data_IF_199021006721
#
_entry.id   IF_199021006721
#
_cell.length_a   1.000
_cell.length_b   1.000
_cell.length_c   1.000
_cell.angle_alpha   90.00
_cell.angle_beta   90.00
_cell.angle_gamma   90.00
#
_symmetry.space_group_name_H-M   'P 1'
#
loop_
_entity.id
_entity.type
_entity.pdbx_description
1 polymer ?
#
# COMPACT_ATOMS: atom_id res chain seq x y z
N UNK A 1 -29.78 -15.73 -0.90
CA UNK A 1 -29.51 -14.12 -0.80
C UNK A 1 -27.83 -13.82 -0.93
N UNK A 2 -27.12 -13.90 -1.59
CA UNK A 2 -25.86 -13.83 -0.84
C UNK A 2 -25.82 -12.70 -0.47
N UNK A 3 -25.27 -12.04 0.77
CA UNK A 3 -25.61 -10.83 1.71
C UNK A 3 -23.91 -10.42 0.94
N UNK A 4 -24.42 -9.10 0.17
CA UNK A 4 -23.17 -8.23 -0.39
C UNK A 4 -22.87 -7.44 0.95
N UNK A 5 -21.39 -7.33 0.64
CA UNK A 5 -21.07 -6.78 1.56
C UNK A 5 -20.64 -5.69 1.78
N UNK A 6 -20.76 -4.38 2.60
CA UNK A 6 -20.48 -3.10 2.26
C UNK A 6 -18.49 -2.81 2.33
N UNK A 7 -17.90 -2.49 1.26
CA UNK A 7 -16.68 -2.10 1.58
C UNK A 7 -16.23 -0.97 2.23
N UNK A 8 -15.60 -0.30 2.77
CA UNK A 8 -14.99 0.47 3.50
C UNK A 8 -13.67 1.02 3.66
N UNK A 9 -12.83 1.85 3.74
CA UNK A 9 -11.34 2.32 4.03
C UNK A 9 -10.85 3.44 4.37
N UNK A 10 -10.25 3.35 5.73
CA UNK A 10 -9.23 4.41 6.25
C UNK A 10 -8.54 4.57 6.82
N UNK A 11 -8.41 5.19 7.97
CA UNK A 11 -6.78 5.23 8.37
C UNK A 11 -6.44 6.15 9.91
N UNK A 12 -5.63 5.35 10.28
CA UNK A 12 -5.56 6.29 11.57
C UNK A 12 -4.25 7.58 10.90
N UNK A 13 -4.86 8.57 10.68
CA UNK A 13 -3.77 9.64 10.67
C UNK A 13 -3.17 10.15 11.58
N UNK A 14 -1.55 10.27 11.49
CA UNK A 14 -0.67 10.52 12.19
C UNK A 14 0.41 12.07 12.28
N UNK A 15 0.70 12.57 12.72
CA UNK A 15 2.30 13.27 13.29
C UNK A 15 2.60 13.42 14.70
N UNK A 16 3.99 13.87 14.66
CA UNK A 16 4.87 14.26 15.43
C UNK A 16 4.75 15.75 15.87
N UNK A 17 4.48 16.34 17.13
CA UNK A 17 4.73 17.47 17.72
C UNK A 17 4.80 17.51 18.38
N UNK A 18 6.43 18.56 18.52
CA UNK A 18 7.32 18.91 19.94
C UNK A 18 7.42 17.38 20.27
N UNK A 19 7.72 16.27 19.77
CA UNK A 19 8.13 14.83 20.50
C UNK A 19 6.70 13.94 20.83
N UNK A 20 5.47 14.64 20.88
CA UNK A 20 4.43 14.02 21.47
C UNK A 20 3.61 13.16 19.96
N UNK A 21 3.25 12.04 20.00
CA UNK A 21 2.63 11.37 19.30
C UNK A 21 0.82 11.65 19.07
N UNK A 22 0.49 12.55 18.32
CA UNK A 22 -0.87 13.18 17.97
C UNK A 22 -1.76 12.30 16.77
N UNK A 23 -2.85 11.77 16.49
CA UNK A 23 -3.85 11.37 15.68
C UNK A 23 -4.97 11.94 15.59
N UNK A 24 -5.55 12.28 14.58
CA UNK A 24 -6.29 12.80 13.95
C UNK A 24 -7.77 11.71 14.59
N UNK A 25 -8.72 13.03 15.28
CA UNK A 25 -10.02 12.64 14.86
C UNK A 25 -11.30 13.49 14.42
N UNK A 26 -12.03 12.60 13.99
CA UNK A 26 -13.30 13.42 12.90
C UNK A 26 -14.23 13.44 14.08
N UNK A 27 -14.41 14.97 13.99
CA UNK A 27 -16.41 14.79 14.82
C UNK A 27 -17.49 14.81 13.88
N UNK A 28 -18.15 13.89 13.56
CA UNK A 28 -19.25 13.93 12.44
C UNK A 28 -20.13 15.10 12.98
N UNK A 29 -21.08 15.81 12.04
CA UNK A 29 -22.39 16.55 12.29
C UNK A 29 -23.33 15.48 12.72
N UNK A 30 -23.68 14.25 11.94
CA UNK A 30 -25.27 13.86 11.85
C UNK A 30 -24.97 13.39 13.31
N UNK A 31 -24.39 12.36 13.63
CA UNK A 31 -24.08 11.49 14.68
C UNK A 31 -23.60 12.22 16.27
N UNK A 32 -22.98 13.26 15.87
CA UNK A 32 -22.37 14.10 16.91
C UNK A 32 -21.30 12.74 17.73
N UNK A 33 -20.39 11.86 17.38
CA UNK A 33 -19.48 11.08 17.55
C UNK A 33 -18.28 11.81 17.11
N UNK A 34 -17.24 11.06 17.67
CA UNK A 34 -15.76 10.97 17.31
C UNK A 34 -15.34 9.11 16.65
N UNK A 35 -14.52 9.91 15.78
CA UNK A 35 -14.28 8.15 14.86
C UNK A 35 -12.89 8.64 13.57
N UNK A 36 -12.32 7.74 13.36
CA UNK A 36 -11.31 7.65 12.50
C UNK A 36 -11.73 8.06 11.43
N UNK A 37 -11.29 8.84 9.90
CA UNK A 37 -11.42 8.90 9.00
C UNK A 37 -11.96 7.76 8.36
N UNK A 38 -12.91 8.07 7.72
CA UNK A 38 -13.04 6.37 6.23
C UNK A 38 -14.66 7.01 5.74
N UNK A 39 -14.21 6.11 4.81
CA UNK A 39 -15.81 5.70 3.94
C UNK A 39 -15.99 5.04 2.63
N UNK A 40 -16.89 4.72 1.86
CA UNK A 40 -17.05 3.68 1.18
C UNK A 40 -16.07 3.89 0.00
N UNK A 41 -15.95 2.47 -0.23
CA UNK A 41 -15.29 2.25 -1.66
C UNK A 41 -16.57 2.69 -3.31
N UNK A 42 -15.95 3.63 -3.83
CA UNK A 42 -16.73 3.56 -4.94
C UNK A 42 -16.78 2.36 -6.15
N UNK A 43 -17.23 2.87 -6.85
CA UNK A 43 -17.27 1.96 -8.01
C UNK A 43 -15.55 1.68 -9.32
N UNK A 44 -15.28 1.02 -8.90
CA UNK A 44 -13.91 0.56 -9.67
C UNK A 44 -12.65 0.75 -9.06
N UNK A 45 -12.71 1.57 -7.74
CA UNK A 45 -11.67 1.61 -6.19
C UNK A 45 -11.39 0.54 -5.88
N UNK A 46 -9.82 0.74 -5.82
CA UNK A 46 -9.61 -0.03 -4.90
C UNK A 46 -9.69 0.43 -3.10
N UNK A 47 -9.36 -0.67 -2.31
CA UNK A 47 -9.68 -0.20 -0.74
C UNK A 47 -8.46 0.77 -0.51
N UNK A 48 -6.97 0.72 -0.92
CA UNK A 48 -6.25 2.06 -1.05
C UNK A 48 -6.28 3.14 -1.44
N UNK A 49 -6.74 3.55 -2.65
CA UNK A 49 -7.57 4.34 -3.18
C UNK A 49 -8.85 5.20 -2.80
N UNK A 50 -9.24 4.28 -1.80
CA UNK A 50 -10.58 4.60 -0.92
C UNK A 50 -10.23 5.14 0.33
N UNK A 51 -9.10 4.62 0.94
CA UNK A 51 -8.71 5.33 2.26
C UNK A 51 -7.83 6.78 1.98
N UNK A 52 -7.17 6.92 1.15
CA UNK A 52 -6.37 7.89 0.62
C UNK A 52 -7.37 8.84 0.17
N UNK A 53 -8.33 8.95 -0.65
CA UNK A 53 -9.69 9.77 -0.61
C UNK A 53 -10.52 10.35 0.06
N UNK A 54 -10.57 9.31 1.16
CA UNK A 54 -11.52 8.93 2.24
C UNK A 54 -11.08 10.82 3.28
N UNK A 55 -9.76 9.84 3.40
CA UNK A 55 -8.82 10.90 4.22
C UNK A 55 -9.09 12.64 4.00
N UNK A 56 -8.65 12.52 2.53
CA UNK A 56 -7.86 13.67 1.89
C UNK A 56 -9.94 14.74 1.77
N UNK A 57 -10.98 13.87 1.43
CA UNK A 57 -12.20 14.25 1.00
C UNK A 57 -12.46 14.79 2.90
N UNK A 58 -12.86 13.98 3.82
CA UNK A 58 -12.92 14.49 5.42
C UNK A 58 -12.15 15.36 5.94
N UNK A 59 -10.81 15.36 5.79
CA UNK A 59 -9.95 16.11 6.48
C UNK A 59 -8.99 17.17 5.65
N UNK A 60 -8.89 16.97 4.29
CA UNK A 60 -8.38 18.10 3.31
C UNK A 60 -6.72 18.01 3.35
N UNK A 61 -6.38 16.30 4.11
CA UNK A 61 -5.36 16.36 4.31
C UNK A 61 -4.95 15.07 3.54
N UNK A 62 -3.43 15.23 2.32
CA UNK A 62 -3.19 14.46 1.71
C UNK A 62 -2.14 13.64 2.31
N UNK A 63 -2.36 12.28 2.30
CA UNK A 63 -1.57 11.53 3.02
C UNK A 63 -1.08 9.73 1.89
N UNK A 64 -0.16 8.98 2.36
CA UNK A 64 0.21 7.66 1.97
C UNK A 64 -0.14 7.25 2.82
N UNK A 65 -0.22 5.75 2.27
CA UNK A 65 -0.45 4.62 3.43
C UNK A 65 0.21 4.13 3.60
N UNK A 66 0.73 4.12 5.15
CA UNK A 66 2.16 3.06 5.93
C UNK A 66 1.10 1.34 5.85
N UNK A 67 1.54 1.30 7.04
CA UNK A 67 1.02 -0.50 7.58
C UNK A 67 -0.33 -0.56 7.75
N UNK A 68 -0.69 -1.32 7.50
CA UNK A 68 -2.27 -1.93 8.16
C UNK A 68 -2.32 -1.87 9.54
N UNK A 69 -3.62 -1.04 9.31
CA UNK A 69 -3.89 -1.37 11.70
C UNK A 69 -4.74 -1.89 11.54
N UNK A 70 -5.56 -2.75 10.87
CA UNK A 70 -6.65 -3.75 10.57
C UNK A 70 -8.04 -3.45 10.32
N UNK A 71 -8.78 -4.63 10.85
CA UNK A 71 -10.26 -4.45 9.86
C UNK A 71 -11.08 -4.46 10.60
N UNK A 72 -12.07 -3.42 10.40
CA UNK A 72 -13.39 -3.54 11.38
C UNK A 72 -14.41 -4.63 10.43
N UNK A 73 -15.19 -5.49 11.50
CA UNK A 73 -16.24 -6.13 10.77
C UNK A 73 -17.52 -6.02 11.65
N UNK A 74 -18.91 -5.47 11.23
CA UNK A 74 -20.16 -5.63 12.28
C UNK A 74 -21.29 -5.01 11.24
N UNK A 75 -21.82 -5.92 11.58
CA UNK A 75 -23.48 -5.67 10.92
C UNK A 75 -24.08 -4.87 10.51
N UNK A 76 -24.67 -4.26 10.11
CA UNK A 76 -25.71 -2.93 9.64
C UNK A 76 -27.27 -2.93 9.84
N UNK A 77 -28.02 -1.95 10.53
CA UNK A 77 -29.33 -2.26 10.24
C UNK A 77 -30.09 -2.66 9.00
N UNK A 78 -29.09 -2.70 7.79
CA UNK A 78 -30.03 -2.92 6.96
C UNK A 78 -29.38 -4.51 6.99
N UNK A 79 -28.79 -5.28 7.73
CA UNK A 79 -28.59 -6.83 7.74
C UNK A 79 -27.53 -7.01 7.02
N UNK A 80 -26.95 -6.08 6.01
CA UNK A 80 -25.53 -6.46 5.12
C UNK A 80 -24.32 -6.31 6.58
N UNK A 81 -23.46 -7.13 6.29
CA UNK A 81 -22.15 -6.90 6.76
C UNK A 81 -21.32 -5.74 6.03
N UNK A 82 -20.63 -4.82 6.83
CA UNK A 82 -19.75 -3.36 6.88
C UNK A 82 -18.43 -4.32 7.36
N UNK A 83 -16.98 -4.10 6.30
CA UNK A 83 -16.21 -4.20 6.30
C UNK A 83 -15.29 -2.96 6.24
N UNK A 84 -14.30 -2.62 6.90
CA UNK A 84 -13.78 -1.56 7.23
C UNK A 84 -11.92 -1.74 6.85
N UNK A 85 -11.49 -1.27 6.26
CA UNK A 85 -10.19 -1.51 5.99
C UNK A 85 -9.44 -0.36 7.14
N UNK A 86 -8.11 -0.36 7.67
CA UNK A 86 -7.19 0.83 8.20
C UNK A 86 -5.67 1.00 8.05
N UNK A 87 -5.45 2.18 7.92
CA UNK A 87 -3.66 1.93 7.53
C UNK A 87 -3.44 3.34 8.88
N UNK A 88 -2.06 2.72 8.82
CA UNK A 88 -1.36 4.20 9.31
C UNK A 88 -1.29 4.86 8.58
N UNK A 89 -1.14 6.55 8.78
CA UNK A 89 -1.07 7.35 7.33
C UNK A 89 -0.23 8.56 8.28
N UNK A 90 0.77 9.12 7.55
CA UNK A 90 1.56 9.89 8.28
C UNK A 90 1.17 11.45 7.60
N UNK A 91 0.75 12.70 8.37
CA UNK A 91 0.50 13.68 7.90
C UNK A 91 1.76 14.47 7.88
N UNK A 92 2.21 14.55 6.83
CA UNK A 92 3.25 15.54 6.54
C UNK A 92 3.16 17.12 7.18
N UNK A 93 4.02 17.45 7.40
CA UNK A 93 3.66 19.06 7.84
C UNK A 93 3.51 19.81 6.95
N UNK A 94 4.24 19.39 5.52
CA UNK A 94 3.97 20.38 4.38
C UNK A 94 1.98 19.71 4.12
N UNK A 95 1.39 18.29 4.23
CA UNK A 95 0.36 18.43 3.87
C UNK A 95 -0.44 19.08 4.60
N UNK A 96 -0.17 19.01 6.22
CA UNK A 96 -0.98 20.09 6.98
C UNK A 96 -1.58 21.41 7.07
N UNK A 97 -0.01 22.18 6.20
CA UNK A 97 -0.25 23.37 5.94
C UNK A 97 -0.70 23.95 4.56
N UNK A 98 -0.82 22.81 3.64
CA UNK A 98 -1.88 22.76 2.40
C UNK A 98 -3.56 22.39 2.32
N UNK A 99 -3.42 21.71 3.86
CA UNK A 99 -4.55 21.24 3.98
C UNK A 99 -5.44 22.59 3.93
N UNK A 100 -6.87 21.96 3.40
CA UNK A 100 -7.78 23.36 3.11
C UNK A 100 -9.16 22.17 4.12
N UNK A 101 -9.56 22.32 5.44
CA UNK A 101 -11.17 21.83 5.65
C UNK A 101 -11.86 22.76 6.34
N UNK A 102 -12.99 22.66 5.63
CA UNK A 102 -14.32 23.29 5.75
C UNK A 102 -15.20 22.63 6.18
N UNK A 103 -16.03 22.79 7.75
CA UNK A 103 -16.55 21.98 8.04
C UNK A 103 -18.09 21.90 7.15
N UNK A 104 -18.49 20.61 7.01
CA UNK A 104 -19.76 20.28 6.30
C UNK A 104 -21.05 20.16 7.19
N UNK A 105 -22.01 19.14 6.20
CA UNK A 105 -22.57 18.46 6.47
C UNK A 105 -22.82 17.21 7.26
N UNK A 106 -21.22 16.52 7.16
CA UNK A 106 -20.92 15.19 7.09
C UNK A 106 -20.14 15.22 8.34
N UNK A 107 -18.85 15.91 8.58
CA UNK A 107 -17.92 16.79 9.41
C UNK A 107 -17.62 18.02 9.95
N UNK A 108 -17.99 18.22 11.25
CA UNK A 108 -18.46 19.49 12.04
C UNK A 108 -16.97 19.80 12.29
N UNK A 109 -15.79 18.69 12.91
CA UNK A 109 -14.47 19.81 13.06
C UNK A 109 -13.52 18.31 13.09
N UNK A 110 -12.18 19.16 13.07
CA UNK A 110 -11.00 18.20 13.33
C UNK A 110 -10.34 18.04 14.26
N UNK A 111 -9.47 17.16 15.27
CA UNK A 111 -9.37 17.27 16.33
C UNK A 111 -7.55 16.64 16.45
N UNK A 112 -6.79 17.04 16.66
CA UNK A 112 -5.74 16.21 16.76
C UNK A 112 -5.39 16.22 18.34
N UNK A 113 -5.09 14.71 18.95
CA UNK A 113 -5.26 14.37 19.80
C UNK A 113 -4.43 13.50 20.52
N UNK A 114 -3.47 14.04 21.89
CA UNK A 114 -2.50 12.69 22.42
C UNK A 114 -2.96 11.50 21.81
N UNK A 115 -2.59 10.58 21.72
CA UNK A 115 -2.95 9.03 20.83
C UNK A 115 -3.41 8.29 22.05
N UNK A 116 -3.29 8.40 23.40
CA UNK A 116 -3.98 7.84 24.38
C UNK A 116 -5.33 8.73 24.63
N UNK A 117 -5.16 9.93 24.67
CA UNK A 117 -6.48 10.56 25.10
C UNK A 117 -7.69 10.23 23.78
N UNK A 118 -7.37 9.86 22.75
CA UNK A 118 -7.62 9.51 21.39
C UNK A 118 -8.76 8.22 21.67
N UNK A 119 -7.80 7.18 21.91
CA UNK A 119 -8.63 5.64 22.98
C UNK A 119 -9.76 6.00 23.91
N UNK A 120 -9.30 7.14 24.38
CA UNK A 120 -10.38 7.35 25.14
C UNK A 120 -11.66 8.45 24.98
N UNK A 121 -11.70 8.99 23.98
CA UNK A 121 -12.36 9.60 23.26
C UNK A 121 -13.40 9.13 22.04
N UNK A 122 -13.13 7.98 21.68
CA UNK A 122 -13.66 7.33 20.24
C UNK A 122 -14.92 6.82 21.07
N UNK A 123 -15.77 7.31 20.03
CA UNK A 123 -17.19 6.81 19.99
C UNK A 123 -17.26 5.41 20.03
N UNK A 124 -16.42 4.65 19.27
CA UNK A 124 -16.54 3.24 18.57
C UNK A 124 -15.87 2.65 19.74
N UNK A 125 -15.89 1.27 19.94
CA UNK A 125 -14.75 0.27 20.39
C UNK A 125 -13.94 -0.65 19.43
N UNK A 126 -14.96 -0.60 17.98
CA UNK A 126 -14.19 -0.83 16.99
C UNK A 126 -12.96 0.27 16.20
N UNK A 127 -13.15 1.53 16.80
CA UNK A 127 -11.87 2.75 16.09
C UNK A 127 -11.01 2.49 17.49
N UNK A 128 -11.34 2.24 18.75
CA UNK A 128 -10.89 2.03 19.96
C UNK A 128 -9.65 0.55 19.31
N UNK A 129 -10.29 -0.33 19.20
CA UNK A 129 -9.45 -1.31 19.08
C UNK A 129 -7.99 -1.27 17.58
N UNK A 130 -8.65 -0.55 16.72
CA UNK A 130 -8.19 0.31 15.28
C UNK A 130 -6.42 1.21 15.81
N UNK A 131 -6.62 1.60 16.86
CA UNK A 131 -5.70 2.67 17.16
C UNK A 131 -4.90 2.06 18.59
N UNK A 132 -5.40 1.04 19.22
CA UNK A 132 -5.03 -0.07 20.36
C UNK A 132 -3.67 -0.82 19.19
N UNK A 133 -4.22 -1.11 18.39
CA UNK A 133 -3.21 -1.64 17.07
C UNK A 133 -2.20 -1.29 16.73
N UNK A 134 -2.42 -0.01 16.33
CA UNK A 134 -1.49 0.78 15.68
C UNK A 134 -0.33 1.35 17.03
N UNK A 135 -1.11 1.65 18.04
CA UNK A 135 -0.30 1.83 19.10
C UNK A 135 0.86 0.51 19.46
N UNK A 136 0.56 -0.47 19.30
CA UNK A 136 1.06 -1.60 19.84
C UNK A 136 2.68 -1.18 18.19
N UNK A 137 1.95 -0.89 17.29
CA UNK A 137 2.79 -0.88 16.35
C UNK A 137 4.19 0.23 16.73
N UNK A 138 3.78 1.09 17.40
CA UNK A 138 4.48 2.29 17.99
C UNK A 138 5.33 1.91 19.17
N UNK A 139 4.62 1.79 19.89
CA UNK A 139 5.29 0.64 21.35
C UNK A 139 6.75 0.00 21.44
N UNK A 140 6.13 -0.86 19.54
CA UNK A 140 7.73 -2.04 19.49
C UNK A 140 8.59 -0.86 18.31
N UNK A 141 8.54 0.14 18.32
CA UNK A 141 9.35 1.26 17.69
C UNK A 141 9.50 1.60 16.07
N UNK A 142 7.65 0.66 15.30
CA UNK A 142 7.79 0.78 14.06
C UNK A 142 6.31 2.18 14.30
N UNK A 143 6.98 3.31 14.12
CA UNK A 143 6.10 4.12 13.95
C UNK A 143 5.48 4.94 12.33
N UNK A 144 7.28 4.73 11.41
CA UNK A 144 6.96 5.11 10.42
C UNK A 144 7.62 3.85 9.41
N UNK A 145 6.85 3.28 8.26
CA UNK A 145 7.05 2.58 7.22
C UNK A 145 7.14 3.08 6.00
N UNK A 146 7.94 2.27 5.32
CA UNK A 146 8.17 2.76 3.84
C UNK A 146 7.37 1.26 3.21
N UNK A 147 7.06 1.41 1.55
CA UNK A 147 6.62 0.10 1.09
C UNK A 147 8.01 -0.43 0.32
N UNK A 148 8.50 -1.76 -0.20
CA UNK A 148 8.86 -1.89 -1.21
C UNK A 148 8.10 -3.18 -1.52
N UNK A 149 7.55 -2.75 -3.19
CA UNK A 149 6.05 -3.70 -3.45
C UNK A 149 6.86 -4.30 -4.83
N UNK A 150 6.53 -5.45 -4.81
CA UNK A 150 6.80 -6.65 -5.45
C UNK A 150 5.41 -6.89 -6.68
N UNK A 151 5.59 -6.35 -7.71
CA UNK A 151 4.72 -6.43 -8.84
C UNK A 151 5.32 -7.49 -9.71
N UNK A 152 4.36 -8.38 -10.29
CA UNK A 152 4.57 -9.48 -11.54
C UNK A 152 3.79 -8.52 -12.64
N UNK A 153 4.38 -8.27 -13.59
CA UNK A 153 3.78 -7.72 -14.75
C UNK A 153 2.82 -8.54 -15.23
N UNK A 154 2.54 -7.46 -16.42
CA UNK A 154 0.45 -7.45 -16.78
C UNK A 154 0.39 -8.90 -17.79
N UNK A 155 -0.44 -8.85 -18.00
CA UNK A 155 -0.86 -10.34 -19.04
C UNK A 155 -0.17 -9.70 -19.97
N UNK A 156 1.06 -10.30 -20.90
CA UNK A 156 1.36 -10.56 -22.10
C UNK A 156 1.05 -11.49 -22.51
N UNK A 157 1.23 -11.09 -24.42
CA UNK A 157 1.12 -11.86 -25.34
C UNK A 157 1.89 -13.64 -25.42
N UNK A 158 0.99 -14.37 -25.78
CA UNK A 158 1.73 -15.70 -25.04
C UNK A 158 2.96 -15.95 -26.07
N UNK A 159 3.69 -17.48 -25.57
CA UNK A 159 4.75 -17.37 -26.36
C UNK A 159 4.97 -17.82 -28.31
N UNK A 160 3.86 -18.78 -27.92
CA UNK A 160 3.30 -19.15 -29.24
C UNK A 160 2.97 -17.86 -30.22
N UNK A 161 2.80 -17.23 -29.90
CA UNK A 161 2.42 -16.09 -30.84
C UNK A 161 3.03 -15.21 -30.96
N UNK A 162 4.20 -15.10 -30.15
CA UNK A 162 5.71 -13.87 -30.32
C UNK A 162 7.08 -14.77 -31.36
N UNK A 163 7.04 -13.75 -32.37
CA UNK A 163 7.91 -14.32 -33.26
C UNK A 163 9.48 -13.91 -33.16
N UNK A 164 9.74 -12.68 -32.35
CA UNK A 164 10.53 -12.00 -31.84
C UNK A 164 11.67 -13.03 -30.25
N UNK A 165 12.53 -12.27 -29.70
CA UNK A 165 12.97 -12.72 -28.95
C UNK A 165 11.92 -12.85 -27.44
N UNK A 166 12.16 -13.63 -26.30
CA UNK A 166 10.98 -13.09 -25.56
C UNK A 166 11.00 -12.10 -24.42
N UNK A 167 12.31 -11.43 -24.47
CA UNK A 167 12.83 -10.30 -23.88
C UNK A 167 11.95 -8.66 -24.35
N UNK A 168 11.70 -8.98 -26.02
CA UNK A 168 10.96 -8.32 -26.53
C UNK A 168 9.37 -8.45 -26.81
N UNK A 169 8.90 -9.24 -25.83
CA UNK A 169 7.52 -9.66 -25.53
C UNK A 169 6.93 -8.87 -25.00
N UNK A 170 5.33 -7.81 -25.59
CA UNK A 170 4.73 -6.79 -25.34
C UNK A 170 3.77 -7.41 -24.32
N UNK A 171 3.02 -6.29 -23.83
CA UNK A 171 1.40 -6.26 -23.26
C UNK A 171 0.66 -6.48 -24.33
N UNK A 172 -0.40 -7.36 -23.36
CA UNK A 172 -1.86 -7.71 -24.57
C UNK A 172 -2.35 -6.37 -24.37
N UNK A 173 -3.90 -5.81 -24.96
CA UNK A 173 -4.53 -5.24 -24.70
C UNK A 173 -4.99 -5.22 -23.15
N UNK A 174 -5.61 -6.27 -22.84
CA UNK A 174 -5.86 -6.63 -21.36
C UNK A 174 -5.01 -6.25 -20.42
N UNK A 175 -3.60 -6.44 -20.88
CA UNK A 175 -2.52 -6.29 -20.09
C UNK A 175 -2.11 -4.64 -19.76
N UNK A 176 -2.54 -4.47 -20.79
CA UNK A 176 -2.15 -2.64 -20.35
C UNK A 176 -3.67 -1.96 -19.95
N UNK A 177 -4.99 -2.40 -19.66
CA UNK A 177 -5.74 -2.10 -18.63
C UNK A 177 -5.24 -2.35 -17.45
N UNK A 178 -4.86 -3.20 -17.14
CA UNK A 178 -3.91 -3.87 -16.20
C UNK A 178 -2.70 -2.79 -15.52
N UNK A 179 -1.84 -2.57 -16.38
CA UNK A 179 -0.79 -1.79 -15.69
C UNK A 179 -1.40 -0.32 -15.60
N UNK A 180 -2.57 0.44 -16.26
CA UNK A 180 -3.33 1.29 -16.10
C UNK A 180 -3.76 1.16 -14.73
N UNK A 181 -4.49 0.42 -14.37
CA UNK A 181 -5.50 0.37 -13.17
C UNK A 181 -4.15 0.01 -11.56
N UNK A 182 -3.26 -0.61 -12.18
CA UNK A 182 -2.40 -0.77 -10.48
C UNK A 182 -1.55 0.86 -10.39
N UNK A 183 -1.73 1.92 -11.03
CA UNK A 183 -1.26 3.54 -10.84
C UNK A 183 -1.53 3.74 -10.04
N UNK A 184 -2.95 3.56 -9.27
CA UNK A 184 -3.93 4.07 -8.12
C UNK A 184 -3.29 3.52 -6.90
N UNK A 185 -3.49 2.48 -6.51
CA UNK A 185 -3.08 1.62 -5.33
C UNK A 185 -1.17 2.09 -4.93
N UNK A 186 -0.59 1.84 -5.94
CA UNK A 186 0.92 2.06 -5.93
C UNK A 186 0.89 3.76 -5.85
N UNK A 187 0.63 4.80 -5.86
CA UNK A 187 0.30 6.10 -5.63
C UNK A 187 -0.40 6.02 -4.45
N UNK A 188 -0.97 5.54 -3.61
CA UNK A 188 -2.24 5.59 -2.73
C UNK A 188 -0.95 4.92 -1.30
N UNK A 189 0.01 3.75 -1.51
CA UNK A 189 1.28 4.12 -1.12
C UNK A 189 2.52 4.44 -0.89
N UNK A 190 2.32 5.51 -2.29
CA UNK A 190 3.23 6.58 -1.95
C UNK A 190 4.52 6.14 -2.64
N UNK A 191 4.31 5.20 -3.67
CA UNK A 191 5.57 4.72 -4.32
C UNK A 191 5.94 5.70 -5.48
N UNK A 192 7.55 6.22 -4.87
CA UNK A 192 8.53 7.23 -5.71
C UNK A 192 9.28 6.63 -6.73
N UNK A 193 9.73 5.42 -6.58
CA UNK A 193 10.63 4.44 -7.55
C UNK A 193 10.59 3.58 -8.03
N UNK A 194 10.47 3.46 -9.26
CA UNK A 194 10.41 2.30 -10.40
C UNK A 194 11.14 1.64 -10.71
N UNK A 195 11.26 0.24 -10.77
CA UNK A 195 12.73 -0.16 -10.66
C UNK A 195 11.67 -1.48 -11.89
N UNK A 196 12.40 -1.85 -12.44
CA UNK A 196 11.71 -2.90 -13.89
C UNK A 196 13.09 -3.75 -14.08
N UNK A 197 12.41 -5.57 -14.50
CA UNK A 197 12.82 -5.65 -15.11
C UNK A 197 13.53 -5.25 -16.35
N UNK A 198 14.38 -5.16 -17.39
CA UNK A 198 14.42 -4.87 -18.89
C UNK A 198 13.42 -5.59 -19.73
N UNK A 199 12.83 -6.96 -19.39
CA UNK A 199 11.68 -6.73 -20.56
C UNK A 199 10.51 -6.02 -20.78
N UNK A 200 10.20 -5.67 -21.96
CA UNK A 200 9.24 -5.08 -22.79
C UNK A 200 7.85 -5.10 -21.45
N UNK A 201 7.48 -6.26 -21.29
CA UNK A 201 6.24 -6.28 -20.69
C UNK A 201 6.39 -5.72 -19.27
N UNK A 202 7.79 -6.05 -18.76
CA UNK A 202 7.67 -5.26 -17.49
C UNK A 202 7.88 -3.80 -17.37
N UNK A 203 8.60 -3.55 -18.47
CA UNK A 203 8.53 -2.25 -18.89
C UNK A 203 7.51 -1.55 -19.01
N UNK A 204 6.51 -2.31 -19.79
CA UNK A 204 4.93 -1.40 -20.41
C UNK A 204 3.97 -1.35 -18.80
N UNK A 205 4.64 -2.65 -18.00
CA UNK A 205 3.63 -2.85 -16.60
C UNK A 205 3.76 -1.43 -16.15
N UNK A 206 4.83 -0.52 -15.96
CA UNK A 206 5.32 0.22 -14.89
C UNK A 206 5.23 1.75 -15.74
N UNK A 207 4.99 1.83 -16.84
CA UNK A 207 5.16 2.75 -17.66
C UNK A 207 4.04 3.92 -17.46
N UNK A 208 2.96 3.39 -17.11
CA UNK A 208 2.02 4.54 -16.67
C UNK A 208 1.69 4.89 -15.70
N UNK A 209 2.80 4.46 -14.57
CA UNK A 209 3.21 4.31 -12.94
C UNK A 209 3.85 6.05 -12.92
N UNK A 210 5.04 5.40 -14.47
CA UNK A 210 6.59 6.22 -14.59
C UNK A 210 6.29 7.46 -15.07
N UNK A 211 5.03 7.47 -15.87
CA UNK A 211 4.45 8.83 -16.45
C UNK A 211 3.91 9.17 -15.58
N UNK A 212 2.84 9.05 -14.51
CA UNK A 212 1.90 9.78 -13.83
C UNK A 212 2.67 10.07 -12.50
N UNK A 213 4.24 9.78 -12.08
CA UNK A 213 4.78 10.27 -11.54
C UNK A 213 5.66 11.24 -11.84
N UNK A 214 6.11 11.31 -13.16
CA UNK A 214 6.69 12.59 -13.65
C UNK A 214 8.40 11.78 -12.87
N UNK A 215 8.80 10.26 -13.17
CA UNK A 215 9.78 9.67 -13.06
C UNK A 215 10.57 8.67 -13.91
N UNK A 216 11.54 8.17 -13.95
CA UNK A 216 12.14 7.43 -15.07
C UNK A 216 12.20 5.87 -14.64
N UNK A 217 12.14 4.69 -15.36
CA UNK A 217 12.23 3.47 -14.83
C UNK A 217 13.68 2.90 -14.95
N UNK A 218 13.79 2.74 -13.67
CA UNK A 218 15.40 2.08 -13.55
C UNK A 218 15.30 0.39 -14.47
N UNK A 219 15.52 0.17 -15.86
CA UNK A 219 15.61 -0.68 -16.42
C UNK A 219 16.83 -2.08 -15.59
N UNK A 220 16.49 -3.20 -15.12
CA UNK A 220 17.85 -3.94 -14.76
C UNK A 220 18.10 -5.23 -14.90
N UNK A 221 18.76 -6.01 -15.37
CA UNK A 221 18.83 -7.57 -15.61
C UNK A 221 19.42 -8.38 -14.06
N UNK A 222 19.29 -7.72 -13.36
CA UNK A 222 19.57 -8.29 -11.96
C UNK A 222 17.76 -8.90 -11.56
N UNK A 223 17.03 -8.32 -12.35
CA UNK A 223 15.27 -8.78 -11.32
C UNK A 223 14.82 -9.29 -12.86
N UNK A 224 15.81 -9.59 -13.86
CA UNK A 224 14.85 -10.19 -15.02
C UNK A 224 14.81 -12.00 -15.00
N UNK A 225 14.11 -12.51 -15.55
CA UNK A 225 13.83 -13.66 -16.13
C UNK A 225 15.16 -14.49 -16.51
N UNK A 226 15.73 -13.98 -17.62
CA UNK A 226 17.04 -14.22 -18.35
C UNK A 226 18.24 -14.48 -17.56
N UNK A 227 18.61 -13.54 -16.45
CA UNK A 227 19.62 -13.79 -15.94
C UNK A 227 19.09 -14.68 -14.68
N UNK A 228 18.08 -14.64 -14.07
CA UNK A 228 17.87 -15.30 -13.44
C UNK A 228 17.59 -17.02 -13.71
N UNK A 229 17.45 -17.26 -14.84
CA UNK A 229 17.16 -18.45 -15.87
C UNK A 229 18.54 -19.08 -15.67
N UNK A 230 19.58 -17.77 -16.03
CA UNK A 230 21.25 -18.03 -16.02
C UNK A 230 21.81 -18.22 -14.82
N UNK A 231 21.72 -17.79 -13.80
CA UNK A 231 22.22 -18.24 -12.15
C UNK A 231 23.12 -16.04 -12.00
N UNK A 232 22.59 -15.43 -12.84
CA UNK A 232 23.64 -14.35 -12.87
C UNK A 232 22.79 -13.22 -12.47
N UNK A 233 21.59 -13.51 -11.94
CA UNK A 233 20.45 -12.01 -11.38
C UNK A 233 20.66 -11.46 -9.94
N UNK A 234 21.29 -10.92 -9.51
CA UNK A 234 21.33 -9.93 -8.38
C UNK A 234 20.30 -9.24 -7.59
N UNK A 235 19.49 -10.18 -7.29
CA UNK A 235 18.26 -9.65 -6.60
C UNK A 235 19.10 -9.12 -5.10
N UNK A 236 19.75 -10.03 -4.68
CA UNK A 236 20.19 -9.20 -3.54
C UNK A 236 20.85 -7.97 -3.05
N UNK A 237 21.90 -7.74 -3.92
CA UNK A 237 22.40 -6.26 -4.25
C UNK A 237 21.21 -5.45 -4.35
N UNK A 238 20.25 -5.53 -5.63
CA UNK A 238 18.85 -4.77 -5.89
C UNK A 238 18.09 -4.21 -4.51
N UNK A 239 17.80 -5.34 -3.30
CA UNK A 239 17.43 -5.68 -2.43
C UNK A 239 17.59 -4.43 -1.68
N UNK A 240 18.90 -5.05 -0.92
CA UNK A 240 19.80 -4.32 0.24
C UNK A 240 19.81 -2.75 0.22
N UNK A 241 20.18 -2.68 -1.65
CA UNK A 241 20.19 -1.54 -1.60
C UNK A 241 18.96 -0.44 -1.51
N UNK A 242 17.82 -0.97 -2.14
CA UNK A 242 16.02 -0.56 -1.72
C UNK A 242 15.82 -0.48 -0.15
N UNK A 243 16.06 -1.64 0.67
CA UNK A 243 15.76 -1.24 2.39
C UNK A 243 16.60 -0.45 2.89
N UNK A 244 18.32 -0.19 2.68
CA UNK A 244 18.90 0.51 3.31
C UNK A 244 18.67 2.17 2.40
N UNK A 245 18.30 2.47 1.74
CA UNK A 245 17.69 3.76 0.93
C UNK A 245 16.27 4.33 2.07
N UNK A 246 15.69 2.98 2.26
CA UNK A 246 14.33 3.28 2.83
C UNK A 246 13.47 4.54 2.61
N UNK A 247 12.93 4.30 1.11
CA UNK A 247 12.36 4.90 -0.03
C UNK A 247 11.43 3.81 -0.94
N UNK A 248 9.89 3.97 -0.31
CA UNK A 248 9.30 3.51 -1.30
C UNK A 248 9.31 3.46 -2.69
N UNK A 249 9.09 2.27 -3.33
CA UNK A 249 9.57 1.59 -4.11
C UNK A 249 8.91 0.74 -5.00
N UNK A 250 8.50 0.23 -6.14
CA UNK A 250 8.08 -1.02 -7.02
C UNK A 250 9.04 -1.47 -7.86
N UNK A 251 9.41 -2.74 -7.59
CA UNK A 251 10.06 -3.67 -8.62
C UNK A 251 9.28 -4.73 -9.49
N UNK A 252 9.03 -4.40 -10.08
CA UNK A 252 8.23 -5.30 -11.80
C UNK A 252 9.05 -6.14 -12.05
N UNK A 253 8.58 -7.65 -12.19
CA UNK A 253 9.65 -8.50 -12.31
C UNK A 253 8.64 -10.34 -12.79
N UNK A 254 8.98 -11.23 -13.04
CA UNK A 254 8.71 -11.89 -13.49
C UNK A 254 8.26 -13.33 -11.97
N UNK A 255 7.39 -13.78 -12.59
CA UNK A 255 6.65 -15.35 -11.32
C UNK A 255 8.33 -16.02 -11.07
N UNK A 256 8.95 -16.70 -11.73
CA UNK A 256 10.03 -16.97 -11.24
C UNK A 256 11.20 -16.04 -10.36
N UNK A 257 11.27 -15.15 -10.38
CA UNK A 257 12.16 -14.32 -9.67
C UNK A 257 11.39 -13.41 -8.46
N UNK A 258 9.84 -13.20 -8.42
CA UNK A 258 8.89 -13.14 -7.18
C UNK A 258 9.21 -13.59 -5.93
N UNK A 259 9.29 -14.99 -5.85
CA UNK A 259 9.89 -15.52 -4.68
C UNK A 259 11.33 -15.22 -3.77
N UNK A 260 12.25 -15.04 -4.87
CA UNK A 260 13.06 -14.56 -4.70
C UNK A 260 13.59 -13.08 -4.42
N UNK A 261 13.22 -12.47 -4.89
CA UNK A 261 12.78 -10.72 -4.30
C UNK A 261 12.13 -10.59 -2.85
N UNK A 262 11.24 -11.57 -2.39
CA UNK A 262 10.76 -11.84 -1.07
C UNK A 262 11.76 -12.02 0.11
N UNK A 263 12.31 -13.41 -0.67
CA UNK A 263 13.31 -13.79 0.08
C UNK A 263 14.16 -12.84 0.66
N UNK A 264 14.73 -12.10 -0.54
CA UNK A 264 15.75 -11.36 -0.27
C UNK A 264 15.34 -10.21 0.76
N UNK A 265 14.17 -9.64 0.65
CA UNK A 265 13.88 -8.60 1.46
C UNK A 265 13.57 -9.12 3.13
N UNK A 266 13.11 -10.16 2.88
CA UNK A 266 13.57 -10.78 4.30
C UNK A 266 14.37 -11.10 5.18
N UNK A 267 15.57 -11.49 4.16
CA UNK A 267 16.65 -11.69 4.28
C UNK A 267 17.66 -10.65 4.81
N UNK A 268 17.26 -9.29 4.01
CA UNK A 268 18.26 -7.63 4.29
C UNK A 268 17.12 -7.29 5.54
N UNK A 269 16.13 -7.81 6.40
CA UNK A 269 15.67 -7.18 7.30
C UNK A 269 15.72 -8.02 8.54
N UNK A 270 16.43 -9.38 8.70
CA UNK A 270 16.60 -10.20 9.20
C UNK A 270 15.08 -11.05 9.50
N UNK A 271 13.89 -11.00 8.86
CA UNK A 271 12.69 -11.59 8.96
C UNK A 271 13.00 -13.60 9.29
N UNK A 272 12.22 -13.95 10.00
CA UNK A 272 12.19 -15.04 9.91
C UNK A 272 11.38 -15.34 8.34
N UNK A 273 11.91 -16.59 7.97
CA UNK A 273 11.15 -17.01 6.24
C UNK A 273 10.33 -17.95 7.32
N UNK A 274 8.71 -18.17 5.99
CA UNK A 274 7.95 -19.11 6.56
C UNK A 274 6.97 -18.84 4.84
N UNK A 275 6.22 -19.87 5.36
CA UNK A 275 5.26 -20.19 4.10
C UNK A 275 4.54 -18.41 3.72
N UNK A 276 4.16 -17.64 4.02
CA UNK A 276 3.58 -16.67 4.00
C UNK A 276 4.18 -15.96 2.87
N UNK A 277 5.65 -15.89 2.93
CA UNK A 277 6.49 -15.23 1.60
C UNK A 277 6.37 -15.61 0.68
N UNK A 278 6.08 -17.32 0.35
CA UNK A 278 5.53 -17.92 -0.61
C UNK A 278 4.60 -17.29 -1.54
N UNK A 279 3.24 -17.59 -0.16
CA UNK A 279 2.25 -17.20 -0.57
C UNK A 279 1.82 -15.78 -1.37
N UNK A 280 2.98 -14.90 -0.78
CA UNK A 280 2.94 -13.48 -1.05
C UNK A 280 3.29 -12.85 -2.06
N UNK A 281 4.53 -14.18 -2.90
CA UNK A 281 5.07 -14.04 -4.41
C UNK A 281 4.13 -14.34 -5.13
N UNK A 282 3.08 -15.78 -4.82
CA UNK A 282 2.18 -15.94 -5.92
C UNK A 282 1.34 -15.05 -7.11
N UNK A 283 1.76 -14.25 -6.93
CA UNK A 283 0.90 -13.47 -7.91
C UNK A 283 0.67 -14.09 -9.17
N UNK A 284 -0.96 -13.37 -9.33
CA UNK A 284 -1.05 -13.35 -10.88
C UNK A 284 -0.69 -11.86 -11.70
N UNK A 285 -0.56 -11.91 -13.32
CA UNK A 285 -0.02 -11.39 -14.17
C UNK A 285 -1.36 -9.50 -13.78
N UNK A 286 -0.49 -8.97 -13.15
CA UNK A 286 -0.98 -7.54 -12.91
C UNK A 286 -1.00 -7.14 -11.01
N UNK A 287 -0.59 -8.49 -10.43
CA UNK A 287 -0.78 -8.37 -8.86
C UNK A 287 0.35 -7.99 -8.66
N UNK A 288 0.37 -7.42 -7.49
CA UNK A 288 1.19 -7.00 -6.18
C UNK A 288 1.26 -7.76 -4.89
N UNK A 289 2.29 -7.71 -3.87
CA UNK A 289 2.44 -7.45 -2.74
C UNK A 289 3.52 -6.12 -2.19
N UNK A 290 2.67 -5.61 -1.25
CA UNK A 290 3.29 -4.52 -0.93
C UNK A 290 3.59 -4.63 0.66
N UNK A 291 5.53 -4.44 0.29
CA UNK A 291 5.85 -5.17 2.45
C UNK A 291 6.42 -3.81 3.07
N UNK A 292 5.63 -3.82 3.83
CA UNK A 292 5.74 -2.57 4.78
C UNK A 292 7.24 -2.97 5.48
N UNK A 293 8.20 -2.46 5.59
CA UNK A 293 9.07 -2.07 6.11
C UNK A 293 9.45 -0.99 7.24
N UNK A 294 10.14 -1.33 8.31
CA UNK A 294 10.16 0.04 9.74
C UNK A 294 11.33 0.76 8.94
N UNK A 295 10.89 2.30 8.63
CA UNK A 295 11.49 3.38 8.81
C UNK A 295 12.41 4.05 10.10
N UNK A 296 11.84 3.62 11.34
CA UNK A 296 12.54 4.05 12.31
C UNK A 296 13.10 3.02 13.18
N UNK A 297 13.16 1.79 13.21
CA UNK A 297 13.14 0.48 13.28
C UNK A 297 13.81 -0.54 12.25
N UNK A 298 14.65 -0.50 11.50
CA UNK A 298 14.84 -1.55 10.26
C UNK A 298 15.04 -2.76 11.00
N UNK A 299 15.58 -3.29 11.90
CA UNK A 299 15.80 -4.56 12.44
C UNK A 299 14.35 -5.58 12.97
N UNK A 300 13.45 -4.74 13.02
CA UNK A 300 11.86 -5.09 13.16
C UNK A 300 11.40 -6.56 11.81
N UNK A 301 12.31 -6.54 11.29
CA UNK A 301 11.79 -7.21 10.22
C UNK A 301 10.87 -6.83 9.21
N UNK A 302 9.85 -7.85 8.71
CA UNK A 302 8.76 -7.08 7.60
C UNK A 302 7.57 -7.36 8.72
N UNK A 303 7.19 -5.72 8.77
CA UNK A 303 6.14 -5.64 9.33
C UNK A 303 4.58 -6.47 8.91
N UNK A 304 4.10 -6.34 8.27
CA UNK A 304 3.14 -6.46 7.40
C UNK A 304 3.53 -6.63 5.75
N UNK A 305 2.78 -7.68 4.91
CA UNK A 305 2.77 -7.94 3.96
C UNK A 305 0.87 -7.96 3.41
N UNK A 306 1.04 -6.91 2.23
CA UNK A 306 -0.41 -7.32 2.00
C UNK A 306 -0.53 -7.53 0.25
N UNK A 307 -1.37 -8.33 0.03
CA UNK A 307 -1.38 -8.59 -1.84
C UNK A 307 -2.69 -8.18 -1.94
N UNK A 308 -2.57 -7.52 -3.62
CA UNK A 308 -3.48 -6.84 -4.27
C UNK A 308 -3.80 -8.06 -5.59
N UNK A 309 -4.57 -8.70 -5.96
CA UNK A 309 -5.04 -9.17 -7.15
C UNK A 309 -5.25 -7.93 -8.42
N UNK A 310 -5.15 -8.27 -9.57
CA UNK A 310 -5.69 -7.80 -10.48
C UNK A 310 -6.94 -6.71 -10.29
N UNK A 311 -7.12 -5.62 -10.81
CA UNK A 311 -8.54 -4.79 -10.83
C UNK A 311 -9.21 -5.17 -12.44
N UNK A 312 -8.26 -5.84 -13.35
CA UNK A 312 -8.82 -6.11 -14.30
C UNK A 312 -9.05 -7.30 -14.78
#
# INVERSE_FOLDING_TARGET
MTETAVYAAGGVVWRMLDGKLLVLAIHRTKYRDVSLPKGKVDPGETLAETAVREIHEETGIRVHLGVPVGISNYRMPSKRTKIVHYWSAQATEKAIRESVFVPNREIAALEWMPARKAVAKMSYPVDVEILESFLKLVDDGVLETFPLVVLRHARATPREEWTGADTGRPLTSRGRKQAAAVVGPLRAFGVRRVFSSDAARCVETVAPLATALGRDIHRTSAISQDAWDAGTADTRTLIGKRVRARKPAVLCSHRPVLPDLMREIALATATVKGSYLGDSSALEPGAFSVVHLSATNPGSGIIAIETHPPVV
#
